data_IF_109179236947
#
_entry.id   IF_109179236947
#
_cell.length_a   1.000
_cell.length_b   1.000
_cell.length_c   1.000
_cell.angle_alpha   90.00
_cell.angle_beta   90.00
_cell.angle_gamma   90.00
#
_symmetry.space_group_name_H-M   'P 1'
#
loop_
_entity.id
_entity.type
_entity.pdbx_description
1 polymer ?
#
# COMPACT_ATOMS: atom_id res chain seq x y z
N UNK A 1 11.30 14.14 -0.04
CA UNK A 1 9.46 13.80 0.65
C UNK A 1 9.52 13.59 1.99
N UNK A 2 8.93 14.13 3.02
CA UNK A 2 8.64 13.44 4.11
C UNK A 2 7.69 12.41 4.69
N UNK A 3 7.50 11.04 4.21
CA UNK A 3 6.22 10.44 4.91
C UNK A 3 5.56 10.58 5.79
N UNK A 4 3.87 10.59 5.54
CA UNK A 4 3.46 10.54 7.04
C UNK A 4 4.16 9.33 8.23
N UNK A 5 3.98 8.11 8.02
CA UNK A 5 4.38 6.74 8.01
C UNK A 5 4.59 6.28 7.25
N UNK A 6 5.53 4.68 7.88
CA UNK A 6 5.97 3.56 7.43
C UNK A 6 5.68 2.47 7.80
N UNK A 7 4.58 1.90 6.93
CA UNK A 7 3.86 0.95 6.99
C UNK A 7 3.93 -0.72 6.38
N UNK A 8 4.19 -1.56 7.35
CA UNK A 8 4.56 -2.72 6.82
C UNK A 8 3.46 -3.35 6.13
N UNK A 9 3.83 -3.87 5.00
CA UNK A 9 2.75 -4.68 3.75
C UNK A 9 1.72 -5.62 4.21
N UNK A 10 2.22 -6.68 5.76
CA UNK A 10 1.07 -6.99 6.39
C UNK A 10 0.11 -6.84 7.53
N UNK A 11 0.65 -5.32 7.58
CA UNK A 11 -0.57 -4.18 8.13
C UNK A 11 -1.81 -3.89 6.81
N UNK A 12 -1.43 -4.31 5.89
CA UNK A 12 -2.17 -3.56 4.79
C UNK A 12 -3.23 -4.13 4.59
N UNK A 13 -4.70 -4.08 4.09
CA UNK A 13 -5.65 -4.70 3.20
C UNK A 13 -5.19 -4.93 1.69
N UNK A 14 -5.33 -6.31 1.39
CA UNK A 14 -5.29 -6.91 -0.02
C UNK A 14 -6.50 -6.92 -0.13
N UNK A 15 -7.21 -6.23 -1.14
CA UNK A 15 -8.41 -6.25 -2.13
C UNK A 15 -8.15 -7.18 -3.43
N UNK A 16 -8.28 -8.23 -3.27
CA UNK A 16 -7.94 -8.85 -4.35
C UNK A 16 -8.86 -9.10 -5.62
N UNK A 17 -10.26 -8.21 -5.77
CA UNK A 17 -11.32 -7.60 -6.70
C UNK A 17 -10.18 -6.67 -7.17
N UNK A 18 -9.71 -5.79 -6.83
CA UNK A 18 -8.76 -4.90 -7.32
C UNK A 18 -7.29 -4.53 -7.70
N UNK A 19 -6.59 -5.86 -7.27
CA UNK A 19 -5.42 -6.50 -7.22
C UNK A 19 -4.31 -4.91 -6.27
N UNK A 20 -4.92 -3.91 -5.71
CA UNK A 20 -4.14 -3.39 -4.73
C UNK A 20 -4.44 -3.16 -3.31
N UNK A 21 -3.45 -2.63 -2.59
CA UNK A 21 -3.16 -2.19 -1.19
C UNK A 21 -4.01 -1.05 -0.07
N UNK A 22 -4.51 -1.58 0.59
CA UNK A 22 -5.19 -0.60 1.39
C UNK A 22 -4.88 -0.24 2.81
N UNK A 23 -5.00 1.15 3.32
CA UNK A 23 -5.02 1.09 4.29
C UNK A 23 -5.39 2.68 5.15
N UNK A 24 -5.82 2.19 6.31
CA UNK A 24 -6.81 3.33 6.71
C UNK A 24 -6.03 4.88 6.77
N UNK A 25 -6.72 5.80 6.42
CA UNK A 25 -5.96 7.29 6.41
C UNK A 25 -6.27 7.74 8.10
N UNK A 26 -6.02 8.30 8.22
CA UNK A 26 -6.65 9.45 9.29
C UNK A 26 -7.61 10.61 8.83
N UNK A 27 -7.70 11.27 8.24
CA UNK A 27 -8.55 11.74 6.90
C UNK A 27 -10.26 11.43 7.20
N UNK A 28 -10.65 10.18 7.35
CA UNK A 28 -11.01 8.98 6.72
C UNK A 28 -11.52 8.52 5.80
N UNK A 29 -9.98 8.36 4.98
CA UNK A 29 -10.47 7.95 3.49
C UNK A 29 -9.64 6.70 3.62
N UNK A 30 -9.02 5.83 2.68
CA UNK A 30 -7.30 4.83 2.81
C UNK A 30 -6.64 5.28 1.78
N UNK A 31 -5.45 5.25 2.01
CA UNK A 31 -4.37 5.12 1.33
C UNK A 31 -4.36 3.73 0.38
N UNK A 32 -4.00 3.78 -1.03
CA UNK A 32 -4.12 3.41 -1.85
C UNK A 32 -2.70 3.24 -2.61
N UNK A 33 -2.14 1.36 -3.22
CA UNK A 33 -0.86 1.07 -3.67
C UNK A 33 -1.71 0.30 -4.44
N UNK A 34 -1.21 -0.04 -5.83
CA UNK A 34 -1.00 -1.45 -6.54
C UNK A 34 -0.08 -2.53 -6.40
N UNK A 35 -0.80 -3.55 -6.68
CA UNK A 35 0.37 -5.01 -5.86
C UNK A 35 1.23 -4.77 -6.87
N UNK A 36 0.98 -4.50 -8.78
CA UNK A 36 1.78 -4.34 -9.49
C UNK A 36 2.97 -3.41 -9.56
N UNK A 37 2.36 -1.66 -9.10
CA UNK A 37 3.38 -0.88 -8.81
C UNK A 37 4.26 -1.36 -7.27
N UNK A 38 4.01 -1.90 -6.21
CA UNK A 38 5.09 -2.64 -5.54
C UNK A 38 6.24 -3.64 -6.16
N UNK A 39 5.24 -4.42 -7.22
CA UNK A 39 6.76 -5.04 -7.80
C UNK A 39 7.46 -4.07 -8.48
N UNK A 40 7.19 -3.24 -9.12
CA UNK A 40 8.30 -2.59 -10.08
C UNK A 40 8.94 -1.40 -9.02
N UNK A 41 8.74 -1.36 -7.86
CA UNK A 41 9.66 -1.05 -6.99
C UNK A 41 9.03 0.45 -6.39
N UNK A 42 7.64 0.87 -6.66
CA UNK A 42 6.60 1.78 -6.08
C UNK A 42 6.19 1.50 -4.74
N UNK A 43 7.04 2.15 -3.57
CA UNK A 43 6.47 2.00 -2.06
C UNK A 43 5.65 2.77 -1.50
N UNK A 44 5.16 3.44 -2.61
CA UNK A 44 4.37 4.88 -1.91
C UNK A 44 3.21 5.12 -2.37
N UNK A 45 2.41 4.64 -1.22
CA UNK A 45 0.74 4.35 -0.93
C UNK A 45 0.10 5.81 -0.94
N UNK A 46 -0.34 6.46 -1.42
CA UNK A 46 -1.40 7.82 -1.63
C UNK A 46 -2.18 7.72 -1.09
N UNK A 47 -2.64 8.77 -0.58
CA UNK A 47 -4.46 8.65 -0.07
C UNK A 47 -5.23 10.02 -1.17
N UNK A 48 -6.37 9.81 -1.59
CA UNK A 48 -6.84 10.84 -2.84
C UNK A 48 -7.20 11.54 -2.17
N UNK A 49 -8.13 11.66 -0.93
CA UNK A 49 -8.52 12.99 -0.13
C UNK A 49 -7.47 13.63 0.49
N UNK A 50 -6.45 13.15 1.07
CA UNK A 50 -5.87 14.10 2.03
C UNK A 50 -4.01 14.72 1.09
N UNK A 51 -3.77 13.75 0.37
CA UNK A 51 -2.71 13.85 -0.33
C UNK A 51 -1.58 13.45 0.71
N UNK A 52 -2.13 12.59 1.97
CA UNK A 52 -1.00 12.18 2.26
C UNK A 52 -0.02 10.62 1.27
N UNK A 53 1.24 10.30 2.06
CA UNK A 53 1.67 9.65 1.05
C UNK A 53 2.54 8.83 2.64
N UNK A 54 2.37 7.62 2.29
CA UNK A 54 3.06 6.55 3.65
C UNK A 54 3.86 5.99 2.36
N UNK A 55 4.83 5.52 3.77
CA UNK A 55 6.21 4.20 2.74
C UNK A 55 5.72 2.90 3.15
N UNK A 56 5.07 2.01 2.43
CA UNK A 56 5.19 0.76 2.60
C UNK A 56 6.12 -0.21 2.49
N UNK A 57 6.56 -0.87 3.45
CA UNK A 57 7.75 -1.75 3.96
C UNK A 57 7.44 -3.41 3.43
N UNK A 58 7.92 -3.87 2.57
CA UNK A 58 7.32 -5.05 2.02
C UNK A 58 9.09 -5.70 1.52
N UNK A 59 8.59 -6.93 1.71
CA UNK A 59 10.09 -7.60 1.12
C UNK A 59 9.24 -8.19 0.04
N UNK A 60 10.37 -8.63 -0.95
CA UNK A 60 9.83 -9.07 -2.45
C UNK A 60 8.99 -10.63 -2.16
N UNK A 61 9.33 -11.11 -1.64
CA UNK A 61 8.80 -12.71 -0.82
C UNK A 61 7.29 -12.51 -0.46
N UNK A 62 7.16 -11.15 0.19
CA UNK A 62 5.91 -11.23 0.83
C UNK A 62 4.70 -11.09 -0.36
N UNK A 63 5.13 -10.37 -1.39
CA UNK A 63 4.40 -9.75 -2.96
C UNK A 63 3.69 -11.28 -3.62
N UNK A 64 4.56 -12.03 -3.35
CA UNK A 64 4.31 -13.36 -4.29
C UNK A 64 3.01 -14.03 -3.13
N UNK A 65 2.95 -14.29 -1.83
CA UNK A 65 1.87 -14.43 -1.44
C UNK A 65 0.57 -13.85 -1.43
N UNK A 66 0.48 -12.69 -2.11
CA UNK A 66 -0.93 -11.36 -2.41
C UNK A 66 -1.23 -12.40 -3.85
N UNK A 67 -0.31 -12.72 -4.67
CA UNK A 67 -0.47 -13.21 -6.21
C UNK A 67 -1.31 -14.14 -6.23
N UNK A 68 -1.00 -15.04 -5.64
CA UNK A 68 -1.52 -16.63 -5.26
C UNK A 68 -3.38 -17.19 -4.55
N UNK A 69 -3.70 -15.66 -4.05
CA UNK A 69 -5.10 -16.14 -3.43
C UNK A 69 -6.41 -15.89 -4.18
#
# INVERSE_FOLDING_TARGET
MSFYDEIEIEDMIFDADQGILTYPCPCGDKFQIALDDLKDGEEVAVCPSCSLMIKVIFDPEDLEQFEES
#
